data_IF_150811134789
#
_entry.id   IF_150811134789
#
_cell.length_a   1.000
_cell.length_b   1.000
_cell.length_c   1.000
_cell.angle_alpha   90.00
_cell.angle_beta   90.00
_cell.angle_gamma   90.00
#
_symmetry.space_group_name_H-M   'P 1'
#
loop_
_entity.id
_entity.type
_entity.pdbx_description
1 polymer ?
#
# COMPACT_ATOMS: atom_id res chain seq x y z
N UNK A 1 28.25 -19.35 -25.42
CA UNK A 1 27.76 -17.81 -25.79
C UNK A 1 27.22 -17.16 -24.30
N UNK A 2 28.09 -15.89 -24.08
CA UNK A 2 27.49 -15.32 -22.43
C UNK A 2 26.49 -14.22 -22.80
N UNK A 3 25.27 -14.30 -23.20
CA UNK A 3 24.14 -13.54 -23.85
C UNK A 3 24.44 -12.46 -22.78
N UNK A 4 24.47 -10.97 -22.62
CA UNK A 4 24.25 -10.15 -21.88
C UNK A 4 22.29 -9.26 -21.52
N UNK A 5 21.72 -9.64 -20.75
CA UNK A 5 20.75 -9.16 -20.48
C UNK A 5 20.98 -7.58 -20.03
N UNK A 6 20.48 -6.41 -20.91
CA UNK A 6 20.08 -5.52 -20.79
C UNK A 6 18.92 -5.28 -19.74
N UNK A 7 19.14 -4.46 -18.93
CA UNK A 7 17.81 -4.49 -17.67
C UNK A 7 17.85 -2.86 -17.67
N UNK A 8 17.09 -2.42 -17.55
CA UNK A 8 16.32 -0.84 -17.57
C UNK A 8 16.49 -0.31 -16.42
N UNK A 9 16.44 0.45 -15.68
CA UNK A 9 16.44 0.79 -14.42
C UNK A 9 14.96 1.92 -14.20
N UNK A 10 14.36 1.61 -13.35
CA UNK A 10 13.12 1.93 -13.12
C UNK A 10 13.41 2.36 -11.25
N UNK A 11 13.01 3.73 -11.56
CA UNK A 11 13.23 4.63 -10.20
C UNK A 11 11.49 5.10 -9.40
N UNK A 12 11.47 4.52 -8.62
CA UNK A 12 9.96 4.21 -7.76
C UNK A 12 9.58 6.02 -7.38
N UNK A 13 8.03 5.99 -8.02
CA UNK A 13 7.63 6.87 -7.87
C UNK A 13 6.50 6.87 -6.90
N UNK A 14 6.35 5.94 -5.57
CA UNK A 14 5.81 5.19 -4.85
C UNK A 14 5.69 6.58 -3.60
N UNK A 15 7.27 6.88 -3.36
CA UNK A 15 7.19 7.96 -2.35
C UNK A 15 6.70 9.42 -2.63
N UNK A 16 6.13 9.75 -4.16
CA UNK A 16 4.95 11.13 -4.43
C UNK A 16 4.01 10.65 -4.08
N UNK A 17 3.40 9.20 -3.69
CA UNK A 17 1.90 9.35 -3.00
C UNK A 17 1.99 8.90 -1.15
N UNK A 18 2.91 8.44 -0.79
CA UNK A 18 3.60 9.03 0.75
C UNK A 18 3.73 10.01 1.49
N UNK A 19 2.91 11.87 0.59
CA UNK A 19 3.06 12.37 1.26
C UNK A 19 1.55 11.91 2.48
N UNK A 20 1.68 13.22 3.92
CA UNK A 20 0.71 13.09 4.74
C UNK A 20 -0.48 13.73 3.99
N UNK A 21 -0.49 14.66 2.71
CA UNK A 21 -1.76 14.98 2.45
C UNK A 21 -2.52 13.85 1.63
N UNK A 22 -1.52 13.36 1.16
CA UNK A 22 -2.19 11.89 0.27
C UNK A 22 -2.69 10.81 1.10
N UNK A 23 -2.10 10.33 2.10
CA UNK A 23 -2.32 9.14 2.67
C UNK A 23 -3.80 9.63 3.78
N UNK A 24 -3.73 11.26 3.94
CA UNK A 24 -5.08 11.84 4.40
C UNK A 24 -6.01 11.72 3.77
N UNK A 25 -5.98 11.91 2.34
CA UNK A 25 -6.79 11.63 1.26
C UNK A 25 -7.51 10.33 0.87
N UNK A 26 -6.36 9.52 1.37
CA UNK A 26 -6.57 7.85 0.69
C UNK A 26 -7.20 6.97 2.16
N UNK A 27 -6.99 7.51 3.34
CA UNK A 27 -7.35 7.08 4.32
C UNK A 27 -8.64 7.20 4.84
N UNK A 28 -8.57 8.78 5.05
CA UNK A 28 -10.08 9.45 4.84
C UNK A 28 -10.07 9.54 6.24
N UNK A 29 -8.85 10.17 6.82
CA UNK A 29 -9.16 10.82 8.20
C UNK A 29 -7.76 11.46 8.49
N UNK A 30 -7.75 12.18 9.30
CA UNK A 30 -6.74 13.09 9.82
C UNK A 30 -5.71 11.63 11.04
N UNK A 31 -4.99 12.52 10.69
CA UNK A 31 -3.57 11.47 11.44
C UNK A 31 -3.41 10.89 12.56
N UNK A 32 -4.31 11.33 13.47
CA UNK A 32 -4.69 10.94 14.71
C UNK A 32 -5.33 9.62 14.98
N UNK A 33 -6.25 9.59 14.15
CA UNK A 33 -6.92 8.36 13.81
C UNK A 33 -6.73 7.31 12.88
N UNK A 34 -5.84 7.59 12.26
CA UNK A 34 -4.63 6.55 11.59
C UNK A 34 -4.62 5.16 12.19
N UNK A 35 -3.96 5.05 13.46
CA UNK A 35 -4.41 3.79 14.25
C UNK A 35 -5.16 3.00 13.99
N UNK A 36 -6.48 3.51 14.62
CA UNK A 36 -7.56 2.46 14.04
C UNK A 36 -8.09 2.65 12.70
N UNK A 37 -8.03 3.30 11.84
CA UNK A 37 -8.33 2.85 10.93
C UNK A 37 -7.38 1.74 10.39
N UNK A 38 -6.24 1.57 10.10
CA UNK A 38 -5.43 0.41 10.41
C UNK A 38 -5.78 -0.91 11.12
N UNK A 39 -6.16 -0.89 12.23
CA UNK A 39 -6.73 -1.68 12.80
C UNK A 39 -8.00 -2.09 12.05
N UNK A 40 -8.88 -1.23 11.94
CA UNK A 40 -10.11 -1.47 10.68
C UNK A 40 -9.46 -2.51 9.64
N UNK A 41 -9.14 -2.24 8.54
CA UNK A 41 -8.68 -2.17 7.39
C UNK A 41 -7.76 -3.52 7.62
N UNK A 42 -6.98 -4.20 8.41
CA UNK A 42 -6.22 -5.13 8.58
C UNK A 42 -7.40 -6.39 9.12
N UNK A 43 -8.30 -6.12 9.92
CA UNK A 43 -9.48 -7.05 10.30
C UNK A 43 -10.06 -7.00 9.37
N UNK A 44 -10.70 -5.75 8.07
CA UNK A 44 -11.49 -6.59 7.06
C UNK A 44 -10.38 -7.29 5.53
N UNK A 45 -9.50 -6.99 5.86
CA UNK A 45 -8.57 -8.09 4.78
C UNK A 45 -8.40 -9.15 5.23
N UNK A 46 -8.16 -9.38 6.31
CA UNK A 46 -8.44 -10.66 7.37
C UNK A 46 -9.81 -11.45 6.67
N UNK A 47 -10.58 -10.86 7.11
CA UNK A 47 -11.63 -11.18 6.93
C UNK A 47 -12.02 -12.01 5.21
N UNK A 48 -11.63 -11.02 4.49
CA UNK A 48 -11.62 -11.30 2.63
C UNK A 48 -10.91 -12.16 2.33
N UNK A 49 -9.47 -12.68 3.28
CA UNK A 49 -9.00 -13.57 2.77
C UNK A 49 -9.56 -14.62 3.18
N UNK A 50 -10.43 -15.15 4.82
CA UNK A 50 -11.08 -15.76 5.13
C UNK A 50 -12.32 -16.21 4.48
N UNK A 51 -12.74 -15.66 3.78
CA UNK A 51 -13.64 -15.69 2.87
C UNK A 51 -13.30 -15.64 1.36
N UNK A 52 -11.95 -15.76 0.91
CA UNK A 52 -11.75 -16.10 -0.52
C UNK A 52 -11.28 -17.24 -0.55
N UNK A 53 -10.47 -18.03 0.72
CA UNK A 53 -10.27 -19.52 0.75
C UNK A 53 -11.34 -20.28 0.77
N UNK A 54 -12.56 -20.04 1.20
CA UNK A 54 -13.91 -21.08 0.96
C UNK A 54 -14.43 -21.19 -0.59
#
# INVERSE_FOLDING_TARGET
MNHLNRTTFETSREMEFFTEKELRMQIGFSKEKWPVALVKELVDNSLDACESAN
#
